data_IF_285132326349
#
_entry.id   IF_285132326349
#
_cell.length_a   1.000
_cell.length_b   1.000
_cell.length_c   1.000
_cell.angle_alpha   90.00
_cell.angle_beta   90.00
_cell.angle_gamma   90.00
#
_symmetry.space_group_name_H-M   'P 1'
#
loop_
_entity.id
_entity.type
_entity.pdbx_description
1 polymer ?
#
# COMPACT_ATOMS: atom_id res chain seq x y z
N UNK A 1 -15.44 14.60 28.59
CA UNK A 1 -16.89 13.73 27.46
C UNK A 1 -16.21 14.20 26.78
N UNK A 2 -16.28 12.94 26.00
CA UNK A 2 -16.67 12.91 24.62
C UNK A 2 -17.44 12.87 23.90
N UNK A 3 -17.92 14.61 23.45
CA UNK A 3 -19.01 14.59 22.29
C UNK A 3 -19.58 13.14 22.07
N UNK A 4 -20.90 12.90 22.17
CA UNK A 4 -22.11 12.19 21.61
C UNK A 4 -21.52 11.52 19.37
N UNK A 5 -20.96 13.04 19.43
CA UNK A 5 -20.85 13.01 17.65
C UNK A 5 -19.61 12.45 17.10
N UNK A 6 -18.54 12.20 18.22
CA UNK A 6 -16.67 11.43 18.11
C UNK A 6 -17.61 10.36 18.04
N UNK A 7 -18.09 9.88 19.02
CA UNK A 7 -18.92 8.33 19.10
C UNK A 7 -19.73 8.01 17.86
N UNK A 8 -20.39 8.45 17.54
CA UNK A 8 -21.27 8.07 16.11
C UNK A 8 -20.02 8.19 14.80
N UNK A 9 -19.35 8.87 14.76
CA UNK A 9 -18.21 9.28 13.58
C UNK A 9 -17.31 7.83 13.50
N UNK A 10 -16.77 7.27 14.72
CA UNK A 10 -15.69 6.30 15.09
C UNK A 10 -16.27 5.16 14.87
N UNK A 11 -17.76 5.17 15.48
CA UNK A 11 -18.47 3.86 15.00
C UNK A 11 -18.71 3.23 13.58
N UNK A 12 -19.04 4.55 13.04
CA UNK A 12 -19.24 4.52 11.73
C UNK A 12 -17.74 4.01 10.71
N UNK A 13 -16.72 4.31 11.53
CA UNK A 13 -15.91 4.19 10.65
C UNK A 13 -14.97 2.67 10.98
N UNK A 14 -15.47 2.01 12.06
CA UNK A 14 -15.05 0.38 12.71
C UNK A 14 -16.00 -0.28 11.36
N UNK A 15 -17.11 0.46 11.28
CA UNK A 15 -18.04 -0.75 10.46
C UNK A 15 -17.89 -1.07 8.86
N UNK A 16 -16.71 -0.47 8.42
CA UNK A 16 -16.42 -0.22 6.91
C UNK A 16 -15.64 -1.29 6.38
N UNK A 17 -14.94 -1.96 7.55
CA UNK A 17 -13.85 -2.73 7.76
C UNK A 17 -14.51 -3.70 6.82
N UNK A 18 -14.42 -3.83 5.38
CA UNK A 18 -14.28 -5.16 4.30
C UNK A 18 -13.23 -6.09 4.58
N UNK A 19 -14.00 -7.66 4.07
CA UNK A 19 -12.40 -8.83 4.15
C UNK A 19 -12.35 -8.55 2.94
N UNK A 20 -10.98 -8.58 2.86
CA UNK A 20 -9.63 -8.74 2.00
C UNK A 20 -9.71 -10.22 1.05
N UNK A 21 -9.99 -10.18 -0.02
CA UNK A 21 -10.06 -11.52 -1.16
C UNK A 21 -8.66 -11.18 -1.48
N UNK A 22 -7.64 -12.05 -1.91
CA UNK A 22 -6.63 -12.38 -2.41
C UNK A 22 -6.62 -11.92 -3.81
N UNK A 23 -6.03 -11.26 -4.68
CA UNK A 23 -6.31 -11.01 -5.89
C UNK A 23 -6.58 -12.62 -6.81
N UNK A 24 -7.31 -12.70 -7.62
CA UNK A 24 -7.68 -13.56 -8.55
C UNK A 24 -6.49 -14.14 -9.35
N UNK A 25 -5.71 -13.06 -9.75
CA UNK A 25 -4.62 -13.94 -10.95
C UNK A 25 -3.38 -14.56 -9.69
N UNK A 26 -3.18 -14.37 -8.02
CA UNK A 26 -2.42 -15.15 -7.31
C UNK A 26 -2.71 -15.81 -6.49
N UNK A 27 -4.23 -16.34 -7.31
CA UNK A 27 -4.32 -18.16 -7.10
C UNK A 27 -4.57 -18.54 -8.52
N UNK A 28 -3.78 -18.29 -9.45
CA UNK A 28 -3.83 -19.19 -10.67
C UNK A 28 -2.50 -19.67 -10.40
N UNK A 29 -2.71 -21.58 -10.50
CA UNK A 29 -1.64 -22.47 -10.08
C UNK A 29 -0.29 -22.04 -11.39
N UNK A 30 -0.85 -22.04 -12.65
CA UNK A 30 0.21 -21.81 -13.85
C UNK A 30 1.23 -20.41 -13.46
N UNK A 31 0.19 -19.19 -13.20
CA UNK A 31 1.09 -18.05 -12.70
C UNK A 31 2.27 -18.70 -11.34
N UNK A 32 1.61 -19.18 -10.11
CA UNK A 32 2.55 -19.01 -9.23
C UNK A 32 3.58 -20.54 -9.83
N UNK A 33 3.49 -21.71 -10.49
CA UNK A 33 4.33 -22.56 -11.09
C UNK A 33 5.82 -21.63 -11.53
N UNK A 34 4.79 -20.66 -12.72
CA UNK A 34 5.92 -19.66 -13.23
C UNK A 34 6.77 -18.82 -12.51
N UNK A 35 6.48 -18.34 -11.29
CA UNK A 35 7.30 -17.75 -10.58
C UNK A 35 7.98 -18.10 -9.59
N UNK A 36 7.57 -19.41 -9.38
CA UNK A 36 8.83 -20.00 -8.48
C UNK A 36 10.01 -21.00 -9.59
N UNK A 37 9.53 -21.45 -10.53
CA UNK A 37 10.45 -21.95 -11.44
C UNK A 37 11.38 -20.63 -12.06
N UNK A 38 11.01 -19.57 -12.13
CA UNK A 38 11.74 -18.27 -12.45
C UNK A 38 12.52 -17.82 -11.52
N UNK A 39 12.02 -17.46 -10.18
CA UNK A 39 12.76 -17.64 -8.71
C UNK A 39 14.37 -18.39 -8.75
N UNK A 40 14.47 -19.72 -9.11
CA UNK A 40 14.77 -20.76 -9.05
C UNK A 40 15.75 -20.70 -10.48
N UNK A 41 15.30 -20.57 -11.91
CA UNK A 41 16.28 -20.29 -12.70
C UNK A 41 16.77 -19.40 -13.25
N UNK A 42 16.25 -18.24 -12.48
CA UNK A 42 16.52 -16.71 -13.45
C UNK A 42 15.52 -16.82 -14.62
N UNK A 43 14.76 -17.48 -15.22
CA UNK A 43 14.42 -16.94 -16.82
C UNK A 43 13.30 -17.33 -16.71
N UNK A 44 11.99 -16.76 -17.70
CA UNK A 44 10.99 -16.61 -17.88
C UNK A 44 11.48 -17.11 -19.41
N UNK A 45 10.60 -18.42 -20.34
CA UNK A 45 11.40 -19.11 -21.56
C UNK A 45 12.82 -18.71 -21.67
N UNK A 46 13.11 -17.89 -22.96
CA UNK A 46 14.56 -17.68 -23.40
C UNK A 46 14.89 -16.51 -22.89
N UNK A 47 13.60 -15.49 -22.31
CA UNK A 47 14.60 -14.27 -21.42
C UNK A 47 14.93 -14.60 -19.95
N UNK A 48 16.40 -14.40 -19.84
CA UNK A 48 16.91 -14.44 -18.53
C UNK A 48 17.75 -13.19 -17.62
N UNK A 49 16.89 -13.27 -16.69
CA UNK A 49 17.41 -12.19 -15.95
C UNK A 49 19.16 -11.95 -15.51
N UNK A 50 19.94 -11.33 -15.44
CA UNK A 50 20.96 -10.91 -14.70
C UNK A 50 21.38 -10.75 -13.69
N UNK A 51 20.16 -10.08 -12.31
CA UNK A 51 19.85 -10.11 -11.29
C UNK A 51 19.50 -11.43 -10.49
N UNK A 52 18.74 -12.25 -11.25
CA UNK A 52 18.74 -14.02 -11.06
C UNK A 52 20.13 -15.00 -10.92
N UNK A 53 20.65 -14.35 -11.88
CA UNK A 53 21.81 -15.73 -12.51
C UNK A 53 22.96 -15.07 -10.93
N UNK A 54 23.40 -14.21 -10.52
CA UNK A 54 24.04 -13.95 -10.11
C UNK A 54 23.79 -14.82 -8.33
N UNK A 55 22.63 -14.86 -7.83
CA UNK A 55 22.34 -15.86 -6.45
C UNK A 55 22.43 -17.18 -6.84
N UNK A 56 22.04 -17.83 -8.13
CA UNK A 56 22.52 -19.21 -8.68
C UNK A 56 24.03 -19.22 -7.97
N UNK A 57 24.81 -18.45 -9.16
CA UNK A 57 26.61 -18.79 -8.77
C UNK A 57 26.99 -18.48 -7.08
N UNK A 58 26.00 -18.23 -5.91
CA UNK A 58 26.76 -18.04 -4.87
C UNK A 58 26.14 -19.11 -4.02
N UNK A 59 25.24 -19.47 -4.45
CA UNK A 59 24.49 -20.69 -3.46
C UNK A 59 25.51 -21.98 -4.25
N UNK A 60 26.09 -22.46 -5.18
CA UNK A 60 27.42 -23.25 -4.79
C UNK A 60 28.70 -22.93 -4.76
N UNK A 61 28.60 -22.07 -3.50
CA UNK A 61 30.09 -21.17 -3.10
C UNK A 61 29.91 -21.05 -1.25
N UNK A 62 30.22 -21.81 -0.33
CA UNK A 62 29.63 -21.28 0.67
C UNK A 62 30.98 -20.33 1.24
N UNK A 63 29.74 -19.49 1.52
CA UNK A 63 30.15 -18.13 1.97
C UNK A 63 30.55 -17.94 3.77
N UNK A 64 31.53 -17.07 4.69
CA UNK A 64 31.64 -17.76 5.36
C UNK A 64 30.29 -17.07 6.43
N UNK A 65 29.84 -17.82 7.57
CA UNK A 65 28.57 -17.32 8.52
C UNK A 65 28.48 -15.87 9.19
N UNK A 66 29.78 -15.38 8.68
CA UNK A 66 30.00 -13.64 9.61
C UNK A 66 29.55 -12.83 8.58
N UNK A 67 29.84 -13.28 7.12
CA UNK A 67 29.10 -12.16 6.19
C UNK A 67 27.75 -11.81 5.98
N UNK A 68 27.47 -10.65 7.07
CA UNK A 68 26.47 -10.08 6.51
C UNK A 68 25.62 -9.55 5.44
N UNK A 69 24.86 -10.50 4.85
CA UNK A 69 24.75 -10.05 3.25
C UNK A 69 24.11 -8.59 2.98
N UNK A 70 25.22 -8.24 2.62
CA UNK A 70 25.17 -6.71 1.56
C UNK A 70 24.24 -6.32 1.15
N UNK A 71 23.30 -5.12 1.77
CA UNK A 71 22.22 -4.65 1.45
C UNK A 71 21.80 -5.02 -0.15
N UNK A 72 23.42 -4.66 -0.91
CA UNK A 72 23.21 -4.83 -2.50
C UNK A 72 22.73 -5.93 -2.70
N UNK A 73 23.26 -7.55 -2.30
CA UNK A 73 22.54 -8.73 -2.43
C UNK A 73 20.72 -9.07 -2.33
N UNK A 74 20.85 -7.93 -1.26
CA UNK A 74 19.42 -7.74 -1.12
C UNK A 74 18.53 -7.43 -1.88
N UNK A 75 18.97 -6.31 -2.20
CA UNK A 75 18.32 -5.16 -3.46
C UNK A 75 18.53 -6.06 -4.27
N UNK A 76 19.33 -6.88 -4.99
CA UNK A 76 19.22 -7.74 -6.22
C UNK A 76 17.79 -8.76 -6.03
N UNK A 77 18.09 -9.52 -5.28
CA UNK A 77 17.15 -10.12 -4.95
C UNK A 77 15.80 -9.81 -4.93
N UNK A 78 15.07 -8.84 -4.27
CA UNK A 78 14.02 -7.72 -4.51
C UNK A 78 13.82 -7.61 -6.28
N UNK A 79 14.95 -7.30 -6.76
CA UNK A 79 15.26 -7.33 -8.38
C UNK A 79 14.79 -8.43 -9.00
N UNK A 80 15.36 -9.48 -8.53
CA UNK A 80 14.97 -10.45 -9.26
C UNK A 80 13.60 -11.48 -9.26
N UNK A 81 12.99 -10.83 -8.01
CA UNK A 81 11.34 -11.77 -7.30
C UNK A 81 10.41 -10.58 -8.48
N UNK A 82 10.77 -9.80 -8.30
CA UNK A 82 9.82 -8.55 -9.69
C UNK A 82 10.00 -8.44 -10.49
N UNK A 83 10.72 -8.93 -11.25
CA UNK A 83 10.97 -9.09 -12.60
C UNK A 83 10.51 -10.47 -13.13
N UNK A 84 10.78 -11.64 -12.60
CA UNK A 84 10.11 -12.83 -12.36
C UNK A 84 8.35 -12.84 -11.96
N UNK A 85 8.37 -11.70 -11.14
CA UNK A 85 6.61 -11.62 -11.06
C UNK A 85 5.81 -10.82 -12.22
N UNK A 86 6.51 -10.12 -13.23
CA UNK A 86 6.34 -9.30 -14.41
C UNK A 86 6.12 -9.94 -15.23
N UNK A 87 7.07 -10.74 -15.53
CA UNK A 87 7.44 -11.79 -17.12
C UNK A 87 6.33 -12.69 -16.80
N UNK A 88 6.11 -13.22 -15.90
CA UNK A 88 4.85 -14.52 -15.71
C UNK A 88 3.71 -14.18 -15.92
N UNK A 89 3.32 -12.92 -15.15
CA UNK A 89 1.82 -12.13 -15.24
C UNK A 89 2.06 -11.75 -16.57
N UNK A 90 2.80 -11.45 -17.70
CA UNK A 90 2.73 -10.42 -19.12
C UNK A 90 2.28 -12.28 -19.85
N UNK A 91 3.10 -13.18 -19.68
CA UNK A 91 2.99 -14.59 -20.14
C UNK A 91 1.74 -15.05 -19.88
N UNK A 92 1.28 -15.02 -19.18
CA UNK A 92 0.29 -15.38 -18.11
C UNK A 92 -1.08 -15.11 -19.31
N UNK A 93 -0.97 -13.50 -19.14
CA UNK A 93 -2.45 -12.74 -19.30
C UNK A 93 -1.87 -12.39 -20.93
N UNK A 94 -1.18 -13.22 -21.90
CA UNK A 94 -1.04 -13.26 -23.16
C UNK A 94 -1.83 -14.78 -23.88
N UNK A 95 -1.50 -15.59 -22.74
CA UNK A 95 -2.89 -16.86 -23.24
C UNK A 95 -4.18 -16.49 -22.31
N UNK A 96 -4.42 -15.66 -21.56
CA UNK A 96 -5.96 -15.50 -21.09
C UNK A 96 -6.49 -14.81 -21.93
N UNK A 97 -5.61 -13.23 -22.83
CA UNK A 97 -6.08 -12.31 -23.95
C UNK A 97 -7.20 -13.16 -24.83
N UNK A 98 -6.81 -14.34 -25.37
CA UNK A 98 -7.64 -15.06 -25.90
C UNK A 98 -8.44 -15.48 -26.04
N UNK A 99 -8.93 -16.07 -24.50
CA UNK A 99 -10.43 -16.58 -23.98
C UNK A 99 -10.82 -16.19 -23.22
N UNK A 100 -10.55 -15.04 -22.21
CA UNK A 100 -10.32 -14.76 -20.80
C UNK A 100 -10.06 -13.03 -20.59
N UNK A 101 -11.13 -12.36 -19.81
CA UNK A 101 -10.95 -11.06 -19.34
C UNK A 101 -9.65 -10.88 -18.59
N UNK A 102 -8.82 -9.39 -18.39
CA UNK A 102 -7.89 -9.51 -17.57
C UNK A 102 -7.90 -9.37 -16.56
N UNK A 103 -6.85 -10.18 -15.41
CA UNK A 103 -7.07 -10.29 -14.32
C UNK A 103 -5.51 -9.39 -13.44
N UNK A 104 -6.06 -9.05 -12.40
CA UNK A 104 -5.26 -8.31 -11.43
C UNK A 104 -4.18 -9.65 -10.61
N UNK A 105 -2.88 -9.00 -10.68
CA UNK A 105 -1.82 -9.99 -9.84
C UNK A 105 -1.71 -9.68 -9.03
N UNK A 106 -1.11 -9.63 -7.64
CA UNK A 106 -0.43 -8.85 -6.75
C UNK A 106 -1.12 -7.51 -6.50
N UNK A 107 -2.64 -7.08 -7.10
CA UNK A 107 -2.71 -5.58 -6.60
C UNK A 107 -2.64 -4.82 -7.77
N UNK A 108 -2.18 -5.56 -9.10
CA UNK A 108 -1.84 -5.06 -10.32
C UNK A 108 -2.40 -5.40 -11.35
N UNK A 109 -2.58 -4.26 -12.62
CA UNK A 109 -3.21 -4.67 -13.67
C UNK A 109 -1.86 -5.06 -14.67
N UNK A 110 -1.94 -5.95 -15.87
CA UNK A 110 -0.88 -6.67 -16.62
C UNK A 110 -0.98 -5.27 -17.79
N UNK A 111 0.02 -4.26 -17.08
CA UNK A 111 0.32 -3.23 -18.06
C UNK A 111 1.96 -3.62 -18.51
N UNK A 112 2.35 -2.99 -19.89
CA UNK A 112 3.54 -3.50 -20.21
C UNK A 112 4.35 -2.30 -20.18
N UNK A 113 5.14 -2.26 -19.94
CA UNK A 113 6.89 -1.70 -19.15
C UNK A 113 7.08 -0.25 -20.45
N UNK A 114 6.93 0.95 -20.04
CA UNK A 114 7.48 1.49 -21.14
C UNK A 114 8.24 2.51 -20.76
N UNK A 115 9.57 2.50 -21.07
CA UNK A 115 10.94 2.88 -20.70
C UNK A 115 11.77 2.89 -19.78
N UNK A 116 11.18 2.21 -19.12
CA UNK A 116 11.62 1.07 -17.73
C UNK A 116 10.83 1.72 -16.52
N UNK A 117 9.99 2.40 -17.16
CA UNK A 117 8.62 2.77 -16.02
C UNK A 117 7.20 1.30 -16.15
N UNK A 118 7.29 1.53 -14.59
CA UNK A 118 6.43 -0.06 -14.66
C UNK A 118 4.66 0.54 -15.41
N UNK A 119 4.67 1.78 -14.50
CA UNK A 119 3.47 2.43 -15.21
C UNK A 119 3.58 3.91 -15.86
N UNK A 120 3.76 4.09 -16.89
CA UNK A 120 3.72 5.52 -16.97
C UNK A 120 2.57 6.59 -16.55
N UNK A 121 1.24 5.79 -17.07
CA UNK A 121 0.22 7.11 -16.61
C UNK A 121 0.42 7.38 -15.41
N UNK A 122 0.55 6.28 -14.56
CA UNK A 122 0.31 6.50 -12.82
C UNK A 122 1.35 7.32 -12.23
N UNK A 123 2.59 7.48 -12.95
CA UNK A 123 4.00 8.31 -12.70
C UNK A 123 3.87 9.94 -12.99
N UNK A 124 3.13 9.71 -14.08
CA UNK A 124 2.53 11.40 -14.78
C UNK A 124 1.10 11.90 -13.54
N UNK A 125 0.47 11.31 -13.11
CA UNK A 125 -0.41 11.57 -12.58
C UNK A 125 0.14 11.88 -11.14
N UNK A 126 0.87 11.09 -10.69
CA UNK A 126 1.70 10.78 -9.46
C UNK A 126 2.17 12.71 -9.24
N UNK A 127 3.38 12.72 -10.13
CA UNK A 127 4.05 14.00 -10.23
C UNK A 127 2.78 15.15 -10.65
N UNK A 128 2.18 15.19 -11.36
CA UNK A 128 1.01 16.23 -11.18
C UNK A 128 0.39 16.66 -10.22
N UNK A 129 -0.09 15.92 -9.40
CA UNK A 129 -0.76 15.89 -7.77
C UNK A 129 0.51 16.29 -6.79
N UNK A 130 1.90 16.11 -7.14
CA UNK A 130 2.76 16.61 -6.50
C UNK A 130 3.01 17.87 -6.55
N UNK A 131 3.11 18.29 -7.75
CA UNK A 131 3.11 19.57 -8.26
C UNK A 131 2.03 20.68 -7.82
N UNK A 132 0.96 19.99 -8.10
CA UNK A 132 -0.51 20.57 -7.65
C UNK A 132 -0.49 21.02 -6.01
N UNK A 133 -0.45 20.64 -5.44
CA UNK A 133 0.28 20.33 -3.79
C UNK A 133 1.33 21.17 -3.45
N UNK A 134 2.01 20.92 -4.36
CA UNK A 134 3.69 22.33 -3.75
C UNK A 134 2.48 23.66 -4.32
N UNK A 135 2.16 23.60 -5.21
CA UNK A 135 1.73 25.12 -5.72
C UNK A 135 0.89 25.96 -4.58
N UNK A 136 -0.13 24.94 -4.62
CA UNK A 136 -1.37 24.98 -3.36
C UNK A 136 -0.76 25.32 -2.00
N UNK A 137 0.37 24.89 -1.14
CA UNK A 137 1.26 24.88 -0.49
C UNK A 137 1.44 26.35 -0.19
N UNK A 138 2.43 26.50 -1.13
CA UNK A 138 3.19 27.80 -1.66
C UNK A 138 2.48 29.10 -1.71
N UNK A 139 1.16 28.86 -2.61
CA UNK A 139 -0.11 29.84 -2.48
C UNK A 139 -0.64 30.48 -0.68
N UNK A 140 -0.76 28.56 -0.01
CA UNK A 140 -1.01 29.14 0.94
C UNK A 140 -0.30 29.83 1.96
N UNK A 141 1.22 29.72 2.03
CA UNK A 141 2.05 29.77 2.54
C UNK A 141 2.15 31.93 2.09
N UNK A 142 2.36 32.10 0.98
CA UNK A 142 2.60 33.17 0.81
C UNK A 142 1.34 34.40 1.71
N UNK A 143 0.20 33.57 1.02
CA UNK A 143 -1.05 34.41 1.85
C UNK A 143 -1.29 34.43 3.23
N UNK A 144 -0.87 33.65 4.11
CA UNK A 144 -0.75 33.45 5.60
C UNK A 144 0.39 34.34 6.01
N UNK A 145 1.87 34.51 5.31
CA UNK A 145 2.95 35.38 5.89
C UNK A 145 2.91 36.20 5.40
N UNK A 146 2.53 37.10 4.22
CA UNK A 146 2.60 38.06 3.43
C UNK A 146 1.68 38.81 3.14
N UNK A 147 0.05 38.46 2.95
CA UNK A 147 -0.84 39.17 2.68
C UNK A 147 -2.04 39.18 4.08
N UNK A 148 -2.11 38.41 5.30
CA UNK A 148 -3.11 38.20 6.61
C UNK A 148 -2.07 39.40 7.18
N UNK A 149 -2.77 40.10 8.17
CA UNK A 149 -2.24 41.09 9.35
C UNK A 149 -1.94 39.86 10.07
N UNK A 150 -0.85 39.86 11.10
CA UNK A 150 -0.25 39.04 12.23
C UNK A 150 -0.95 40.04 13.39
N UNK A 151 -1.97 38.50 13.87
CA UNK A 151 -2.16 39.05 15.24
C UNK A 151 -1.17 38.53 16.84
N UNK A 152 -0.92 39.77 17.26
CA UNK A 152 0.19 39.77 18.49
C UNK A 152 1.63 38.67 18.17
N UNK A 153 1.87 38.69 16.65
CA UNK A 153 3.08 37.74 16.74
C UNK A 153 2.33 36.16 16.52
N UNK A 154 1.20 36.12 16.58
CA UNK A 154 0.75 34.82 15.72
C UNK A 154 0.03 34.90 14.21
N UNK A 155 -0.13 33.85 13.30
CA UNK A 155 -0.94 33.87 12.56
C UNK A 155 -2.33 33.83 12.49
N UNK A 156 -3.31 34.88 11.73
CA UNK A 156 -4.52 35.13 12.26
C UNK A 156 -5.34 34.19 11.97
N UNK A 157 -5.29 33.12 11.33
CA UNK A 157 -5.55 31.70 11.42
C UNK A 157 -5.49 30.51 11.83
N UNK A 158 -5.74 30.58 13.05
CA UNK A 158 -5.71 29.24 14.31
C UNK A 158 -5.14 27.92 13.83
N UNK A 159 -5.31 27.80 12.54
CA UNK A 159 -5.04 26.38 12.04
C UNK A 159 -3.69 26.14 11.11
N UNK A 160 -3.06 27.22 10.64
CA UNK A 160 -2.33 27.74 9.71
C UNK A 160 -1.29 26.44 10.15
N UNK A 161 -0.39 26.09 11.29
CA UNK A 161 0.34 24.87 10.99
C UNK A 161 -0.11 23.61 10.72
N UNK A 162 -1.36 23.28 10.99
CA UNK A 162 -1.99 22.08 10.49
C UNK A 162 -2.14 21.82 8.86
N UNK A 163 -2.35 22.83 8.02
CA UNK A 163 -2.60 23.10 6.68
C UNK A 163 -1.14 23.03 6.37
N UNK A 164 -0.05 23.50 6.99
CA UNK A 164 1.69 22.94 6.75
C UNK A 164 1.66 22.18 7.04
N UNK A 165 1.43 21.25 7.84
CA UNK A 165 1.73 19.75 7.98
C UNK A 165 0.99 19.11 6.76
N UNK A 166 -0.10 19.23 6.96
CA UNK A 166 -0.53 18.63 5.73
C UNK A 166 -0.59 18.36 3.87
N UNK A 167 0.07 19.91 4.41
CA UNK A 167 1.10 20.40 2.50
C UNK A 167 2.20 19.14 2.49
N UNK A 168 3.08 19.52 3.41
CA UNK A 168 4.33 18.19 3.58
C UNK A 168 3.80 16.37 3.64
N UNK A 169 2.95 16.36 4.25
CA UNK A 169 2.36 15.06 3.85
C UNK A 169 2.21 14.70 2.60
N UNK A 170 1.19 15.59 2.20
CA UNK A 170 0.59 15.22 0.82
C UNK A 170 1.95 15.54 -0.35
N UNK A 171 2.63 16.15 -0.30
CA UNK A 171 3.70 15.83 -1.09
C UNK A 171 4.93 14.80 -0.72
N UNK A 172 4.81 14.34 0.37
CA UNK A 172 5.74 13.27 0.84
C UNK A 172 4.67 11.96 0.14
N UNK A 173 3.42 12.11 0.50
CA UNK A 173 2.60 10.58 -0.25
C UNK A 173 3.05 10.68 -1.43
N UNK A 174 2.72 11.91 -2.70
CA UNK A 174 2.70 12.10 -4.29
C UNK A 174 4.31 11.39 -4.64
N UNK A 175 5.20 12.26 -3.69
CA UNK A 175 7.01 12.02 -4.06
C UNK A 175 6.54 10.39 -4.25
N UNK A 176 6.23 9.00 -2.92
CA UNK A 176 6.81 8.21 -3.04
C UNK A 176 5.56 7.23 -3.99
N UNK A 177 4.77 7.80 -4.18
CA UNK A 177 4.00 7.35 -5.19
C UNK A 177 4.33 6.89 -6.54
N UNK A 178 5.05 8.30 -6.76
CA UNK A 178 5.49 8.95 -8.09
C UNK A 178 6.76 7.89 -8.62
N UNK A 179 7.70 7.85 -7.11
CA UNK A 179 8.77 6.52 -7.13
C UNK A 179 8.46 5.31 -7.43
N UNK A 180 7.53 5.01 -6.37
CA UNK A 180 6.57 3.81 -6.52
C UNK A 180 6.76 3.36 -7.70
N UNK A 181 5.51 3.77 -8.51
CA UNK A 181 5.17 3.57 -10.02
C UNK A 181 6.20 4.09 -11.11
N UNK A 182 6.85 4.67 -10.99
CA UNK A 182 8.20 4.19 -11.93
C UNK A 182 9.17 2.84 -11.66
N UNK A 183 9.77 2.83 -10.10
CA UNK A 183 10.21 1.64 -9.97
C UNK A 183 9.93 0.53 -9.03
N UNK A 184 9.17 -0.44 -8.90
CA UNK A 184 8.47 -1.08 -8.14
C UNK A 184 9.95 -1.78 -7.31
N UNK A 185 10.45 -1.43 -6.15
CA UNK A 185 11.32 -2.12 -5.52
C UNK A 185 10.47 -2.52 -3.99
N UNK A 186 10.69 -3.76 -3.60
CA UNK A 186 9.67 -3.78 -2.14
C UNK A 186 9.86 -2.59 -1.05
N UNK A 187 11.16 -2.23 -0.76
CA UNK A 187 11.05 -0.59 -0.34
C UNK A 187 10.13 0.66 -0.42
N UNK A 188 10.10 0.87 -1.97
CA UNK A 188 9.62 1.86 -2.35
C UNK A 188 8.29 1.64 -1.86
N UNK A 189 7.66 -0.12 -2.00
CA UNK A 189 6.15 -0.04 -1.74
C UNK A 189 6.19 0.22 -0.37
N UNK A 190 6.12 -0.08 0.57
CA UNK A 190 6.25 0.23 1.49
C UNK A 190 6.49 1.18 2.19
N UNK A 191 7.19 2.99 1.50
CA UNK A 191 7.18 3.82 1.76
C UNK A 191 6.03 4.68 1.00
N UNK A 192 5.21 3.90 0.03
CA UNK A 192 3.98 4.56 -0.76
C UNK A 192 2.88 4.48 0.47
N UNK A 193 2.79 2.95 0.54
CA UNK A 193 1.49 2.86 2.02
C UNK A 193 1.70 3.37 2.82
N UNK A 194 3.52 3.63 3.35
CA UNK A 194 3.13 4.11 4.86
C UNK A 194 2.85 5.83 4.98
N UNK A 195 3.69 6.28 3.89
CA UNK A 195 3.40 7.36 3.41
C UNK A 195 1.70 7.66 3.50
N UNK A 196 1.36 6.88 2.16
CA UNK A 196 -0.34 7.44 2.07
C UNK A 196 -0.80 6.88 3.11
N UNK A 197 -1.01 5.88 4.48
CA UNK A 197 -1.52 5.97 5.86
C UNK A 197 -1.33 7.01 6.54
N UNK A 198 -0.25 7.63 6.32
CA UNK A 198 0.19 8.96 6.82
C UNK A 198 -0.54 10.21 6.90
N UNK A 199 -1.15 10.21 5.12
CA UNK A 199 -1.61 11.35 5.47
C UNK A 199 -3.01 11.21 5.07
N UNK A 200 -3.89 9.93 5.05
CA UNK A 200 -4.84 9.54 5.91
C UNK A 200 -5.12 9.95 7.06
N UNK A 201 -4.73 9.51 8.00
CA UNK A 201 -4.46 9.41 9.16
C UNK A 201 -4.38 11.12 9.87
N UNK A 202 -3.40 11.52 9.24
CA UNK A 202 -3.40 13.13 9.40
C UNK A 202 -4.59 14.22 9.19
N UNK A 203 -5.26 13.71 7.95
CA UNK A 203 -6.51 14.18 6.90
C UNK A 203 -7.50 14.42 7.90
N UNK A 204 -7.73 12.75 8.68
CA UNK A 204 -8.75 12.35 9.93
C UNK A 204 -8.96 13.21 10.93
N UNK A 205 -7.44 13.44 11.27
CA UNK A 205 -7.26 14.52 12.65
C UNK A 205 -7.38 15.73 12.20
N UNK A 206 -7.34 16.27 11.27
CA UNK A 206 -7.39 17.80 10.75
C UNK A 206 -8.91 17.94 10.49
N UNK A 207 -9.43 16.99 9.70
CA UNK A 207 -11.04 17.33 9.58
C UNK A 207 -11.80 17.08 10.56
N UNK A 208 -11.60 16.05 11.62
CA UNK A 208 -11.84 16.46 13.15
C UNK A 208 -11.94 17.52 14.20
N UNK A 209 -10.39 17.75 13.67
CA UNK A 209 -10.16 19.35 14.85
C UNK A 209 -10.80 20.48 14.15
N UNK A 210 -11.09 20.75 12.90
CA UNK A 210 -11.77 21.83 12.07
C UNK A 210 -13.39 21.85 12.31
N UNK A 211 -13.87 20.28 11.95
CA UNK A 211 -15.54 19.94 12.12
C UNK A 211 -15.83 20.52 13.60
N UNK A 212 -15.01 20.36 14.60
CA UNK A 212 -15.94 20.46 16.18
C UNK A 212 -15.04 21.83 16.22
N UNK A 213 -14.30 22.85 15.64
CA UNK A 213 -13.66 24.24 16.18
C UNK A 213 -13.20 24.22 17.03
N UNK A 214 -11.96 23.20 17.14
CA UNK A 214 -11.04 22.95 18.70
C UNK A 214 -10.18 23.91 18.21
N UNK A 215 -9.80 24.91 19.11
CA UNK A 215 -9.32 25.97 18.95
C UNK A 215 -7.63 26.10 20.46
N UNK A 216 -7.82 25.66 21.10
CA UNK A 216 -6.93 25.27 22.34
C UNK A 216 -5.77 23.76 21.86
N UNK A 217 -4.89 24.51 22.68
CA UNK A 217 -3.82 22.92 21.92
C UNK A 217 -4.13 21.68 22.83
N UNK A 218 -4.57 21.50 24.18
CA UNK A 218 -4.80 20.29 25.00
C UNK A 218 -5.49 19.77 24.12
N UNK A 219 -7.01 19.97 23.35
CA UNK A 219 -7.85 20.02 22.85
C UNK A 219 -7.50 19.31 21.74
N UNK A 220 -6.52 19.65 20.99
CA UNK A 220 -5.93 19.00 19.49
C UNK A 220 -4.90 18.47 19.69
N UNK A 221 -4.38 18.29 21.06
CA UNK A 221 -3.68 17.16 21.59
C UNK A 221 -3.93 15.62 21.79
N UNK A 222 -5.22 15.79 22.20
CA UNK A 222 -6.47 15.14 23.15
C UNK A 222 -7.19 14.06 22.72
N UNK A 223 -6.92 15.03 20.98
CA UNK A 223 -7.74 14.66 19.95
C UNK A 223 -6.91 13.31 18.65
N UNK A 224 -5.77 14.29 18.67
CA UNK A 224 -4.78 13.75 17.60
C UNK A 224 -3.77 12.85 18.21
N UNK A 225 -3.71 12.28 19.40
CA UNK A 225 -2.91 11.57 19.80
C UNK A 225 -3.42 10.18 19.84
N UNK A 226 -4.50 9.68 19.98
CA UNK A 226 -5.09 8.32 19.53
C UNK A 226 -5.37 8.06 18.08
N UNK A 227 -5.34 9.21 17.52
CA UNK A 227 -5.30 8.82 15.94
C UNK A 227 -4.04 8.82 15.51
N UNK A 228 -2.77 9.55 15.78
CA UNK A 228 -1.34 9.28 15.83
C UNK A 228 -0.99 7.85 15.89
N UNK A 229 -1.45 7.43 17.35
CA UNK A 229 -0.71 6.15 18.00
C UNK A 229 -1.88 5.18 16.93
N UNK A 230 -2.85 5.04 16.70
CA UNK A 230 -3.43 4.49 15.61
C UNK A 230 -2.81 4.51 14.32
N UNK A 231 -2.45 5.24 13.58
CA UNK A 231 -2.42 5.50 12.27
C UNK A 231 -0.28 4.98 12.26
N UNK A 232 0.61 5.17 13.44
CA UNK A 232 1.95 4.73 13.79
C UNK A 232 1.07 3.25 13.97
N UNK A 233 0.57 2.65 14.30
CA UNK A 233 0.94 1.36 14.75
C UNK A 233 0.41 -0.02 13.56
N UNK A 234 -1.05 0.72 12.96
CA UNK A 234 -0.78 0.72 12.08
C UNK A 234 0.54 0.64 10.57
N UNK A 235 1.11 1.73 10.30
CA UNK A 235 1.94 1.95 9.80
C UNK A 235 3.37 0.41 10.05
N UNK A 236 3.48 0.22 11.38
CA UNK A 236 4.65 -0.45 12.04
C UNK A 236 3.86 -1.85 12.33
N UNK A 237 2.50 -2.19 11.59
CA UNK A 237 2.00 -3.07 10.99
C UNK A 237 2.20 -3.52 10.09
N UNK A 238 2.40 -2.47 8.87
CA UNK A 238 2.06 -2.77 7.49
C UNK A 238 3.51 -3.05 6.88
N UNK A 239 4.73 -2.31 7.94
CA UNK A 239 6.07 -2.90 7.63
C UNK A 239 6.56 -3.62 7.99
N UNK A 240 6.07 -4.50 8.94
CA UNK A 240 6.91 -5.57 9.81
C UNK A 240 6.04 -7.04 9.47
N UNK A 241 4.82 -6.70 9.09
CA UNK A 241 4.24 -7.96 8.68
C UNK A 241 5.12 -8.23 7.18
N UNK A 242 5.50 -9.46 6.96
CA UNK A 242 5.90 -9.54 5.46
C UNK A 242 4.46 -9.56 4.31
N UNK A 243 4.53 -8.76 3.91
CA UNK A 243 3.76 -8.40 2.32
C UNK A 243 3.77 -9.54 1.61
N UNK A 244 3.98 -10.73 1.94
CA UNK A 244 3.85 -12.21 1.44
C UNK A 244 2.43 -11.77 0.54
N UNK A 245 2.07 -11.45 -0.07
CA UNK A 245 0.45 -11.58 -0.92
C UNK A 245 0.49 -12.51 -1.50
N UNK A 246 1.19 -13.12 -1.63
CA UNK A 246 1.33 -14.69 -1.93
C UNK A 246 0.50 -16.18 -0.90
N UNK A 247 0.82 -15.67 0.29
CA UNK A 247 0.26 -16.32 1.85
C UNK A 247 0.06 -15.70 3.06
N UNK A 248 -1.09 -15.41 2.79
CA UNK A 248 -2.13 -15.18 4.38
C UNK A 248 -3.48 -14.67 3.98
N UNK A 249 -4.29 -15.14 3.60
CA UNK A 249 -5.81 -14.70 3.86
C UNK A 249 -6.09 -15.62 5.47
N UNK A 250 -5.41 -16.24 6.47
CA UNK A 250 -5.80 -16.34 7.58
C UNK A 250 -5.18 -15.63 8.87
N UNK A 251 -4.68 -14.63 8.19
CA UNK A 251 -3.70 -13.92 10.10
C UNK A 251 -5.00 -12.75 9.88
N UNK A 252 -6.00 -12.60 9.35
CA UNK A 252 -7.20 -11.25 9.99
C UNK A 252 -8.06 -12.02 10.93
N UNK A 253 -7.91 -13.47 10.95
CA UNK A 253 -8.82 -13.90 11.74
C UNK A 253 -8.72 -14.18 13.30
N UNK A 254 -7.20 -13.41 13.49
CA UNK A 254 -6.87 -14.10 15.14
C UNK A 254 -7.42 -12.82 16.24
N UNK A 255 -8.01 -11.97 16.00
CA UNK A 255 -8.85 -10.98 17.13
C UNK A 255 -9.90 -11.31 17.29
N UNK A 256 -10.46 -11.97 18.05
CA UNK A 256 -11.78 -12.19 18.61
C UNK A 256 -13.29 -12.89 17.80
N UNK A 257 -12.64 -14.01 18.44
CA UNK A 257 -14.09 -15.59 17.79
C UNK A 257 -13.86 -16.03 16.69
N UNK A 258 -13.08 -17.24 16.69
CA UNK A 258 -13.12 -18.26 15.76
C UNK A 258 -13.29 -19.84 16.93
N UNK A 259 -14.50 -20.18 17.06
CA UNK A 259 -14.95 -21.37 17.31
C UNK A 259 -14.54 -22.04 16.30
N UNK A 260 -13.63 -23.76 16.96
CA UNK A 260 -13.57 -24.25 16.03
C UNK A 260 -14.73 -25.56 15.87
N UNK A 261 -15.24 -25.62 14.47
CA UNK A 261 -16.14 -27.36 14.55
C UNK A 261 -15.68 -27.47 12.49
N UNK A 262 -15.33 -28.37 12.34
CA UNK A 262 -15.54 -28.43 10.48
C UNK A 262 -16.70 -29.90 10.94
N UNK A 263 -17.30 -29.76 10.33
CA UNK A 263 -18.16 -31.38 9.79
C UNK A 263 -19.44 -30.69 9.54
N UNK A 264 -19.90 -31.15 8.41
CA UNK A 264 -21.37 -30.90 7.62
C UNK A 264 -21.69 -29.32 7.04
N UNK A 265 -20.93 -29.32 5.84
CA UNK A 265 -22.00 -28.37 4.84
C UNK A 265 -21.75 -29.31 3.93
N UNK A 266 -21.89 -30.27 3.46
CA UNK A 266 -21.73 -30.92 1.45
C UNK A 266 -23.06 -31.74 1.54
N UNK A 267 -24.11 -31.15 2.34
CA UNK A 267 -25.45 -31.83 2.06
C UNK A 267 -26.87 -30.94 1.81
N UNK A 268 -26.41 -30.17 1.96
CA UNK A 268 -27.60 -28.71 1.55
C UNK A 268 -27.54 -27.81 0.64
N UNK A 269 -26.93 -28.20 -0.52
CA UNK A 269 -26.52 -27.06 -1.68
C UNK A 269 -27.34 -27.97 -2.58
N UNK A 270 -27.80 -29.35 -2.31
CA UNK A 270 -28.38 -30.49 -3.89
C UNK A 270 -29.81 -30.70 -3.91
N UNK A 271 -30.54 -29.85 -2.56
CA UNK A 271 -31.78 -30.79 -2.60
C UNK A 271 -32.79 -29.20 -2.88
N UNK A 272 -32.36 -27.90 -3.49
CA UNK A 272 -33.45 -26.65 -3.65
C UNK A 272 -33.12 -26.39 -5.61
N UNK A 273 -32.43 -28.26 -6.46
CA UNK A 273 -32.20 -28.06 -7.64
C UNK A 273 -33.42 -28.71 -8.68
N UNK A 274 -34.93 -29.28 -7.45
CA UNK A 274 -35.59 -30.38 -8.43
C UNK A 274 -36.50 -29.98 -7.73
N UNK A 275 -37.29 -28.56 -7.92
CA UNK A 275 -38.60 -27.77 -7.88
C UNK A 275 -39.20 -27.00 -8.45
N UNK A 276 -39.17 -26.94 -9.92
CA UNK A 276 -39.20 -25.67 -10.67
C UNK A 276 -39.66 -26.36 -12.06
N UNK A 277 -40.54 -26.72 -12.37
CA UNK A 277 -41.44 -27.21 -13.01
C UNK A 277 -42.87 -26.74 -12.98
#
# INVERSE_FOLDING_TARGET
MLDPRCIIFIVGFLCLARVLDASAGDADPIYRTCTGECERRGCVGETCFTPCKYLLDHSSTEAPWYMQKPLYLLWKQLDCKSECRYHCMMEREKERAVHLGPVKYHGKWPFQRLFGFQEPVSVVFSFLNLAAHFYGWLCYFILIYYKLPLKHDKPYYDFAGLWHIYGLLSMNSWFWSAVFHSREVEFTERLDYSSAVALLGFSLILSLIRSIGIKDEAGRVMVSAPLIAFTTTHILYLNNFRMDYGMQVPAMCNMTFCVPNPENDTKLLSLFAQVGT
#
